data_IF_717185571989
#
_entry.id   IF_717185571989
#
_cell.length_a   1.000
_cell.length_b   1.000
_cell.length_c   1.000
_cell.angle_alpha   90.00
_cell.angle_beta   90.00
_cell.angle_gamma   90.00
#
_symmetry.space_group_name_H-M   'P 1'
#
loop_
_entity.id
_entity.type
_entity.pdbx_description
1 polymer ?
#
# COMPACT_ATOMS: atom_id res chain seq x y z
N UNK A 1 -20.14 1.93 -3.40
CA UNK A 1 -19.17 2.24 -2.95
C UNK A 1 -18.35 1.37 -2.74
N UNK A 2 -18.12 0.19 -1.39
CA UNK A 2 -17.09 -0.67 -1.76
C UNK A 2 -16.40 -1.33 -2.95
N UNK A 3 -17.50 -1.84 -3.96
CA UNK A 3 -17.09 -2.24 -5.02
C UNK A 3 -16.18 -1.70 -6.00
N UNK A 4 -16.77 0.08 -6.23
CA UNK A 4 -15.60 0.99 -6.74
C UNK A 4 -14.16 0.97 -6.09
N UNK A 5 -14.16 1.66 -4.55
CA UNK A 5 -13.11 1.39 -3.92
C UNK A 5 -12.12 0.00 -4.05
N UNK A 6 -12.56 -0.77 -3.96
CA UNK A 6 -12.29 -2.30 -3.85
C UNK A 6 -11.49 -2.61 -5.49
N UNK A 7 -12.26 -2.03 -6.57
CA UNK A 7 -11.77 -2.41 -7.88
C UNK A 7 -10.47 -1.14 -8.15
N UNK A 8 -10.67 -0.04 -8.24
CA UNK A 8 -9.02 0.88 -7.64
C UNK A 8 -7.89 0.30 -7.14
N UNK A 9 -8.46 0.08 -5.80
CA UNK A 9 -7.61 -0.77 -5.00
C UNK A 9 -6.13 -1.46 -5.59
N UNK A 10 -6.83 -2.36 -6.27
CA UNK A 10 -6.53 -3.64 -6.96
C UNK A 10 -6.34 -3.92 -8.05
N UNK A 11 -6.58 -2.74 -8.56
CA UNK A 11 -6.58 -2.85 -10.57
C UNK A 11 -5.88 -1.51 -11.11
N UNK A 12 -5.17 -0.22 -9.55
CA UNK A 12 -4.40 0.47 -9.90
C UNK A 12 -3.33 0.84 -9.26
N UNK A 13 -3.91 1.02 -7.52
CA UNK A 13 -3.10 1.28 -6.65
C UNK A 13 -2.07 0.62 -6.48
N UNK A 14 -2.46 -0.91 -5.84
CA UNK A 14 -1.73 -2.31 -5.68
C UNK A 14 -0.85 -2.40 -7.03
N UNK A 15 -0.93 -2.75 -8.04
CA UNK A 15 0.18 -2.87 -9.56
C UNK A 15 1.22 -1.46 -9.40
N UNK A 16 0.92 -0.37 -9.21
CA UNK A 16 1.14 0.86 -9.36
C UNK A 16 2.16 1.21 -8.24
N UNK A 17 1.94 0.66 -6.97
CA UNK A 17 3.01 0.87 -5.55
C UNK A 17 3.53 -0.74 -5.87
N UNK A 18 3.59 -1.62 -6.41
CA UNK A 18 4.57 -2.31 -6.43
C UNK A 18 5.37 -2.51 -7.40
N UNK A 19 5.09 -1.30 -8.64
CA UNK A 19 6.69 -1.21 -9.70
C UNK A 19 7.24 0.29 -8.35
N UNK A 20 6.50 1.05 -8.32
CA UNK A 20 7.38 1.73 -7.25
C UNK A 20 8.12 1.33 -6.32
N UNK A 21 7.63 0.19 -5.77
CA UNK A 21 8.69 -0.74 -4.74
C UNK A 21 9.87 -1.41 -5.66
N UNK A 22 9.22 -2.09 -6.67
CA UNK A 22 10.72 -2.89 -7.54
C UNK A 22 11.75 -1.94 -7.94
N UNK A 23 11.03 -0.70 -8.28
CA UNK A 23 12.20 0.68 -8.92
C UNK A 23 12.85 1.45 -7.70
N UNK A 24 12.77 1.47 -6.49
CA UNK A 24 13.18 1.50 -5.27
C UNK A 24 14.07 0.77 -5.12
N UNK A 25 13.87 -0.26 -4.90
CA UNK A 25 14.72 -1.74 -4.57
C UNK A 25 15.95 -1.85 -5.37
N UNK A 26 15.66 -1.69 -6.73
CA UNK A 26 16.42 -2.01 -8.15
C UNK A 26 18.04 -0.69 -7.57
N UNK A 27 16.82 0.61 -7.29
CA UNK A 27 17.74 1.63 -6.96
C UNK A 27 18.65 1.41 -5.74
N UNK A 28 18.61 0.59 -4.51
CA UNK A 28 19.04 0.31 -3.35
C UNK A 28 20.27 -0.82 -3.48
N UNK A 29 20.25 -1.14 -5.05
CA UNK A 29 21.22 -2.35 -5.17
C UNK A 29 22.11 -1.70 -5.73
N UNK A 30 21.49 -0.90 -6.57
CA UNK A 30 22.45 -0.47 -7.67
C UNK A 30 23.56 0.82 -7.17
N UNK A 31 22.68 1.23 -5.90
CA UNK A 31 23.32 2.46 -4.92
C UNK A 31 24.22 2.21 -3.97
N UNK A 32 24.44 0.82 -4.05
CA UNK A 32 24.67 -0.10 -2.63
C UNK A 32 26.82 0.25 -1.92
N UNK A 33 27.19 0.89 -3.33
CA UNK A 33 28.67 1.07 -3.27
C UNK A 33 28.99 3.09 -3.12
N UNK A 34 27.41 3.70 -3.12
CA UNK A 34 28.32 4.83 -2.85
C UNK A 34 27.68 5.49 -1.39
N UNK A 35 29.22 5.77 -1.10
CA UNK A 35 28.95 6.53 0.11
C UNK A 35 28.38 7.83 0.29
N UNK A 36 28.01 8.23 0.73
CA UNK A 36 27.74 9.54 1.40
C UNK A 36 27.62 10.13 2.79
N UNK A 37 27.37 11.15 3.27
CA UNK A 37 27.15 11.89 4.31
C UNK A 37 25.49 11.54 4.92
N UNK A 38 25.31 11.22 6.22
CA UNK A 38 23.82 11.28 7.13
C UNK A 38 23.80 12.39 6.83
N UNK A 39 22.45 12.55 7.74
CA UNK A 39 21.54 14.24 7.65
C UNK A 39 20.57 13.42 9.12
N UNK A 40 21.02 14.65 10.42
CA UNK A 40 19.92 14.24 11.18
C UNK A 40 20.12 15.51 11.88
N UNK A 41 18.44 16.17 12.16
CA UNK A 41 18.32 17.35 12.19
C UNK A 41 18.64 18.60 11.32
N UNK A 42 18.84 17.62 9.96
CA UNK A 42 19.80 18.48 8.67
C UNK A 42 20.73 18.89 8.99
N UNK A 43 21.45 18.13 9.94
CA UNK A 43 22.93 18.48 10.34
C UNK A 43 23.88 17.32 10.12
N UNK A 44 25.01 17.58 9.50
CA UNK A 44 25.54 16.18 8.96
C UNK A 44 26.00 15.34 10.16
N UNK A 45 26.02 14.20 9.75
CA UNK A 45 26.18 13.07 10.31
C UNK A 45 26.90 12.25 9.93
N UNK A 46 27.44 10.87 10.73
CA UNK A 46 28.30 9.53 10.08
C UNK A 46 27.80 9.10 8.78
N UNK A 47 28.55 8.94 7.82
CA UNK A 47 28.39 8.13 6.45
C UNK A 47 27.22 6.92 6.91
N UNK A 48 27.04 6.73 5.57
CA UNK A 48 25.98 5.34 5.00
C UNK A 48 25.60 5.02 4.09
N UNK A 49 25.38 4.05 2.94
CA UNK A 49 25.53 4.23 1.75
C UNK A 49 24.07 4.59 0.95
N UNK A 50 23.85 5.12 -0.23
CA UNK A 50 22.81 5.53 -1.07
C UNK A 50 22.18 4.58 -0.93
N UNK A 51 22.18 3.20 -1.21
CA UNK A 51 21.85 2.25 -1.31
C UNK A 51 20.71 1.78 -0.36
N UNK A 52 21.57 1.81 0.95
CA UNK A 52 20.39 2.02 2.35
C UNK A 52 19.91 3.30 2.60
N UNK A 53 20.67 4.47 2.37
CA UNK A 53 18.89 5.37 2.50
C UNK A 53 17.82 4.79 1.87
N UNK A 54 17.99 4.45 0.32
CA UNK A 54 16.87 4.14 -0.61
C UNK A 54 15.92 2.76 -0.01
N UNK A 55 16.78 2.02 0.69
CA UNK A 55 16.20 0.84 1.33
C UNK A 55 15.16 1.11 2.47
N UNK A 56 15.28 1.95 2.68
CA UNK A 56 14.52 2.31 3.60
C UNK A 56 13.26 3.21 3.42
N UNK A 57 13.48 3.63 2.09
CA UNK A 57 12.33 4.49 0.91
C UNK A 57 11.39 2.72 0.32
N UNK A 58 12.24 1.81 0.07
CA UNK A 58 11.84 1.09 -0.46
C UNK A 58 10.62 -0.02 0.51
N UNK A 59 11.39 0.09 1.57
CA UNK A 59 10.65 -0.66 2.86
C UNK A 59 9.18 0.04 3.06
N UNK A 60 9.13 1.77 2.97
CA UNK A 60 7.83 2.19 3.00
C UNK A 60 7.30 1.82 2.91
N UNK A 61 7.70 1.98 1.15
CA UNK A 61 6.06 1.86 0.16
C UNK A 61 5.52 -0.31 0.50
N UNK A 62 6.76 -1.16 0.71
CA UNK A 62 6.24 -2.11 0.93
C UNK A 62 5.25 -2.12 2.04
N UNK A 63 5.99 -1.96 3.17
CA UNK A 63 4.45 -1.67 4.62
C UNK A 63 3.52 -0.89 3.82
N UNK A 64 3.35 0.14 3.05
CA UNK A 64 2.22 0.81 1.96
C UNK A 64 1.63 0.04 1.64
N UNK A 65 1.78 -1.35 0.88
CA UNK A 65 1.18 -2.31 0.00
C UNK A 65 0.26 -3.06 1.33
N UNK A 66 1.06 -3.40 2.27
CA UNK A 66 0.64 -4.71 3.68
C UNK A 66 -0.61 -4.18 4.09
N UNK A 67 0.06 -2.54 4.54
CA UNK A 67 -1.43 -1.76 5.25
C UNK A 67 -2.47 -1.86 4.11
N UNK A 68 -2.28 -1.37 3.32
CA UNK A 68 -3.83 -1.41 2.06
C UNK A 68 -4.41 -2.78 1.71
N UNK A 69 -3.49 -3.63 1.72
CA UNK A 69 -4.34 -5.04 1.54
C UNK A 69 -4.81 -5.49 3.00
N UNK A 70 -4.91 -5.26 3.92
CA UNK A 70 -5.05 -5.84 5.29
C UNK A 70 -6.57 -4.93 5.25
N UNK A 71 -6.87 -4.09 4.44
CA UNK A 71 -8.13 -3.26 4.78
C UNK A 71 -9.40 -4.07 3.62
N UNK A 72 -9.39 -4.73 2.82
CA UNK A 72 -9.36 -5.42 1.06
C UNK A 72 -10.92 -6.25 2.28
N UNK A 73 -10.44 -7.02 3.33
CA UNK A 73 -11.46 -8.08 3.84
C UNK A 73 -12.57 -7.83 4.23
N UNK A 74 -12.56 -5.97 5.20
CA UNK A 74 -13.97 -6.07 5.23
C UNK A 74 -14.31 -4.68 4.52
N UNK A 75 -13.56 -4.61 3.13
CA UNK A 75 -14.11 -3.29 2.02
C UNK A 75 -15.00 -4.51 1.10
N UNK A 76 -14.23 -6.12 1.42
CA UNK A 76 -15.09 -6.77 -0.06
C UNK A 76 -16.44 -7.70 0.58
N UNK A 77 -16.70 -7.03 2.21
CA UNK A 77 -18.16 -6.92 2.56
C UNK A 77 -19.88 -6.14 2.29
N UNK A 78 -20.52 -6.47 0.86
CA UNK A 78 -21.26 -5.60 0.89
C UNK A 78 -22.46 -5.47 1.64
N UNK A 79 -23.19 -4.41 1.84
CA UNK A 79 -24.62 -4.25 2.14
C UNK A 79 -25.94 -4.34 1.48
N UNK A 80 -25.41 -5.04 0.11
CA UNK A 80 -26.72 -5.38 -0.31
C UNK A 80 -27.34 -6.40 -0.17
N UNK A 81 -28.79 -6.44 -0.21
CA UNK A 81 -29.55 -7.45 0.66
C UNK A 81 -30.68 -6.55 1.92
N UNK A 82 -30.13 -5.77 2.51
CA UNK A 82 -30.31 -4.75 3.76
C UNK A 82 -31.25 -3.96 3.27
N UNK A 83 -31.63 -3.66 2.26
CA UNK A 83 -32.39 -2.70 1.77
C UNK A 83 -32.55 -1.61 2.53
N UNK A 84 -34.20 -0.53 3.24
CA UNK A 84 -34.13 0.59 4.01
C UNK A 84 -33.05 0.73 5.06
N UNK A 85 -33.53 -0.08 6.03
CA UNK A 85 -32.78 0.40 7.33
C UNK A 85 -32.49 -1.16 7.70
N UNK A 86 -31.60 -2.01 7.02
CA UNK A 86 -30.69 -3.39 7.65
C UNK A 86 -31.62 -4.80 7.76
N UNK A 87 -32.86 -4.27 7.78
CA UNK A 87 -33.06 -5.72 8.13
C UNK A 87 -34.02 -7.01 7.17
N UNK A 88 -33.33 -6.58 5.61
CA UNK A 88 -33.48 -7.16 4.89
C UNK A 88 -35.25 -7.96 4.77
N UNK A 89 -36.15 -6.74 4.75
CA UNK A 89 -37.82 -6.58 4.51
C UNK A 89 -37.53 -6.11 3.12
N UNK A 90 -38.64 -7.20 1.61
CA UNK A 90 -38.53 -7.13 0.63
C UNK A 90 -37.55 -7.58 -0.09
N UNK A 91 -36.67 -8.72 0.63
CA UNK A 91 -35.66 -9.01 -0.21
C UNK A 91 -36.14 -11.02 -0.17
N UNK A 92 -35.78 -11.52 -1.14
CA UNK A 92 -35.88 -13.06 -1.26
C UNK A 92 -34.72 -13.45 -0.49
N UNK A 93 -34.90 -14.40 0.42
CA UNK A 93 -33.61 -15.20 1.18
C UNK A 93 -32.47 -16.14 0.18
N UNK A 94 -31.40 -15.34 0.56
CA UNK A 94 -30.43 -15.91 -0.35
C UNK A 94 -29.95 -14.78 -1.28
N UNK A 95 -30.65 -13.63 -1.20
CA UNK A 95 -30.24 -12.69 -2.42
C UNK A 95 -29.22 -11.94 -1.64
N UNK A 96 -28.57 -12.05 -0.76
CA UNK A 96 -27.38 -10.93 0.01
C UNK A 96 -26.37 -11.44 -0.92
#
# INVERSE_FOLDING_TARGET
>A
MHIASAKEINSRLIPNLQTLHAALHSKSEEFKDIVKIGRTHTQDATPLTLGQEFSGYSTQVKYGIERVLHTLPRMYQLAQGGTAVGTGLNTKKGYE
#
